data_IF_849979370379
#
_entry.id   IF_849979370379
#
_cell.length_a   1.000
_cell.length_b   1.000
_cell.length_c   1.000
_cell.angle_alpha   90.00
_cell.angle_beta   90.00
_cell.angle_gamma   90.00
#
_symmetry.space_group_name_H-M   'P 1'
#
loop_
_entity.id
_entity.type
_entity.pdbx_description
1 polymer ?
#
# COMPACT_ATOMS: atom_id res chain seq x y z
N UNK A 1 23.33 -20.30 -10.77
CA UNK A 1 23.10 -20.30 -8.82
C UNK A 1 22.98 -19.27 -8.74
N UNK A 2 23.02 -18.36 -7.92
CA UNK A 2 22.57 -17.08 -6.88
C UNK A 2 22.70 -17.90 -5.64
N UNK A 3 23.96 -18.12 -5.40
CA UNK A 3 24.11 -18.79 -3.89
C UNK A 3 23.85 -17.60 -2.87
N UNK A 4 24.40 -16.20 -3.22
CA UNK A 4 24.03 -15.17 -2.03
C UNK A 4 23.08 -14.79 -1.83
N UNK A 5 21.45 -15.19 -2.94
CA UNK A 5 20.91 -14.59 -3.04
C UNK A 5 19.38 -15.65 -2.26
N UNK A 6 20.21 -16.95 -2.45
CA UNK A 6 19.74 -17.92 -1.30
C UNK A 6 19.96 -18.25 0.09
N UNK A 7 21.15 -17.85 0.46
CA UNK A 7 21.89 -17.43 1.45
C UNK A 7 20.98 -16.29 2.24
N UNK A 8 20.73 -15.43 2.07
CA UNK A 8 19.66 -14.21 2.31
C UNK A 8 18.29 -14.75 2.60
N UNK A 9 17.85 -15.89 2.34
CA UNK A 9 16.42 -15.74 1.99
C UNK A 9 16.37 -17.47 2.86
N UNK A 10 17.35 -18.34 2.90
CA UNK A 10 17.52 -19.16 3.94
C UNK A 10 18.20 -19.24 5.13
N UNK A 11 17.58 -19.41 6.44
CA UNK A 11 17.83 -19.34 7.68
C UNK A 11 19.03 -20.71 8.02
N UNK A 12 19.27 -20.51 8.91
CA UNK A 12 20.48 -21.79 9.15
C UNK A 12 19.44 -22.98 9.68
N UNK A 13 18.36 -23.56 10.09
CA UNK A 13 17.39 -23.90 10.71
C UNK A 13 16.73 -24.86 8.98
N UNK A 14 17.18 -23.90 8.31
CA UNK A 14 16.30 -24.55 6.44
C UNK A 14 15.35 -23.77 6.51
N UNK A 15 14.69 -22.77 7.35
CA UNK A 15 13.78 -22.35 7.03
C UNK A 15 13.75 -21.04 5.90
N UNK A 16 12.63 -21.19 5.06
CA UNK A 16 12.51 -19.97 3.66
C UNK A 16 11.98 -18.87 4.23
N UNK A 17 12.32 -17.50 4.44
CA UNK A 17 11.93 -16.33 4.66
C UNK A 17 11.32 -15.34 3.39
N UNK A 18 10.20 -15.81 3.01
CA UNK A 18 9.67 -15.50 2.05
C UNK A 18 9.46 -13.55 1.31
N UNK A 19 9.45 -13.21 3.01
CA UNK A 19 9.48 -11.36 3.33
C UNK A 19 8.06 -11.02 3.24
N UNK A 20 6.83 -12.07 3.48
CA UNK A 20 5.09 -11.66 3.61
C UNK A 20 4.92 -11.77 5.34
N UNK A 21 4.20 -10.41 5.05
CA UNK A 21 3.49 -10.60 6.56
C UNK A 21 2.07 -11.37 6.26
N UNK A 22 2.00 -12.23 7.26
CA UNK A 22 0.94 -12.92 7.20
C UNK A 22 0.44 -13.55 9.01
N UNK A 23 -1.01 -14.28 9.12
CA UNK A 23 -1.74 -14.66 10.23
C UNK A 23 -1.91 -16.01 9.98
N UNK A 24 -1.74 -16.88 11.49
CA UNK A 24 -2.44 -17.94 11.40
C UNK A 24 -3.68 -18.39 12.27
N UNK A 25 -4.65 -18.63 11.25
CA UNK A 25 -5.77 -18.66 12.55
C UNK A 25 -5.88 -19.95 13.46
N UNK A 26 -6.95 -19.90 14.16
CA UNK A 26 -6.72 -21.30 15.60
C UNK A 26 -7.20 -22.36 14.93
N UNK A 27 -7.89 -22.53 13.27
CA UNK A 27 -8.18 -23.70 12.56
C UNK A 27 -6.80 -23.31 11.69
N UNK A 28 -5.51 -23.28 11.57
CA UNK A 28 -4.66 -23.38 11.16
C UNK A 28 -4.49 -22.95 9.39
N UNK A 29 -5.41 -21.89 9.25
CA UNK A 29 -5.51 -21.35 8.01
C UNK A 29 -4.51 -19.87 8.28
N UNK A 30 -3.76 -20.14 7.48
CA UNK A 30 -2.94 -18.94 6.60
C UNK A 30 -3.19 -17.69 5.97
N UNK A 31 -3.46 -16.49 6.32
CA UNK A 31 -4.10 -15.46 5.63
C UNK A 31 -2.43 -14.35 5.32
N UNK A 32 -2.43 -14.43 3.98
CA UNK A 32 -0.77 -13.07 3.57
C UNK A 32 -1.77 -11.97 3.45
N UNK A 33 -1.08 -10.82 4.35
CA UNK A 33 -2.01 -10.05 4.45
C UNK A 33 -0.98 -8.68 3.25
N UNK A 34 0.34 -8.44 4.03
CA UNK A 34 1.59 -7.96 2.36
C UNK A 34 2.71 -8.08 2.63
N UNK A 35 3.55 -7.97 1.31
CA UNK A 35 5.02 -7.63 1.82
C UNK A 35 5.49 -6.85 3.12
N UNK A 36 6.44 -7.51 3.88
CA UNK A 36 6.76 -7.24 5.11
C UNK A 36 7.84 -5.47 4.64
N UNK A 37 8.04 -5.17 3.34
CA UNK A 37 9.10 -4.21 2.78
C UNK A 37 7.56 -3.13 2.46
N UNK A 38 6.32 -3.20 2.54
CA UNK A 38 5.24 -2.75 1.64
C UNK A 38 4.38 -2.17 3.17
N UNK A 39 4.56 -3.10 4.54
CA UNK A 39 4.07 -2.25 5.78
C UNK A 39 4.50 -0.95 5.85
N UNK A 40 3.39 -0.27 6.18
CA UNK A 40 3.84 0.93 6.62
C UNK A 40 4.05 1.30 8.31
N UNK A 41 5.05 1.61 8.88
CA UNK A 41 5.37 1.99 10.16
C UNK A 41 4.84 3.47 10.87
N UNK A 42 3.59 3.27 11.38
CA UNK A 42 2.97 4.81 11.84
C UNK A 42 2.97 4.90 12.95
N UNK A 43 3.67 6.15 13.99
CA UNK A 43 2.99 6.12 14.97
C UNK A 43 3.11 4.92 16.00
N UNK A 44 3.35 4.08 15.66
CA UNK A 44 4.08 2.76 16.47
C UNK A 44 2.86 1.35 16.02
N UNK A 45 2.03 1.54 14.81
CA UNK A 45 1.70 0.84 14.18
C UNK A 45 1.88 0.58 12.97
N UNK A 46 1.84 -0.92 12.73
CA UNK A 46 1.84 -1.47 11.18
C UNK A 46 0.65 -1.43 10.40
N UNK A 47 0.93 -0.76 9.43
CA UNK A 47 -0.46 -0.62 8.59
C UNK A 47 -0.33 -1.01 7.34
N UNK A 48 -1.38 -1.89 6.74
CA UNK A 48 -1.21 -2.94 5.84
C UNK A 48 -1.96 -2.07 4.74
N UNK A 49 -0.85 -2.17 3.46
CA UNK A 49 -1.01 -1.16 2.34
C UNK A 49 -2.36 -1.49 1.80
N UNK A 50 -2.34 -3.06 1.68
CA UNK A 50 -3.57 -3.61 0.57
C UNK A 50 -4.52 -3.44 1.55
N UNK A 51 -4.92 -3.21 2.68
CA UNK A 51 -6.13 -2.75 3.06
C UNK A 51 -6.94 -1.38 2.83
N UNK A 52 -5.90 -0.43 2.63
CA UNK A 52 -6.30 1.02 2.11
C UNK A 52 -6.20 0.95 0.86
N UNK A 53 -5.47 0.13 0.13
CA UNK A 53 -6.10 -0.38 -1.56
C UNK A 53 -7.86 -0.46 -1.51
N UNK A 54 -7.65 -1.84 -0.90
CA UNK A 54 -8.76 -2.33 -0.42
C UNK A 54 -10.05 -1.73 -0.45
N UNK A 55 -9.90 -0.68 0.40
CA UNK A 55 -11.00 0.46 0.64
C UNK A 55 -11.02 1.78 -0.33
N UNK A 56 -9.97 2.19 -1.00
CA UNK A 56 -10.16 3.03 -1.76
C UNK A 56 -10.59 2.12 -3.08
N UNK A 57 -10.83 0.67 -3.74
CA UNK A 57 -10.94 0.35 -5.01
C UNK A 57 -11.85 0.02 -4.95
N UNK A 58 -13.06 0.14 -3.74
CA UNK A 58 -14.41 -0.03 -3.51
C UNK A 58 -15.44 1.61 -3.57
N UNK A 59 -14.77 2.48 -4.00
CA UNK A 59 -15.40 4.02 -4.40
C UNK A 59 -15.78 3.67 -5.68
N UNK A 60 -16.93 4.37 -5.76
CA UNK A 60 -17.05 4.08 -7.21
C UNK A 60 -16.38 5.36 -8.25
N UNK A 61 -15.85 4.73 -9.52
CA UNK A 61 -15.21 5.67 -10.33
C UNK A 61 -14.00 5.36 -10.41
N UNK A 62 -13.10 4.89 -8.96
CA UNK A 62 -11.82 4.60 -9.12
C UNK A 62 -11.20 3.31 -10.24
N UNK A 63 -10.50 3.65 -10.67
CA UNK A 63 -10.32 2.33 -11.78
C UNK A 63 -9.00 1.58 -11.19
N UNK A 64 -7.76 2.34 -10.55
CA UNK A 64 -7.24 1.51 -10.16
C UNK A 64 -6.67 2.42 -8.76
N UNK A 65 -5.79 1.70 -7.86
CA UNK A 65 -5.30 2.67 -6.73
C UNK A 65 -3.69 1.47 -6.04
N UNK A 66 -2.81 2.14 -6.02
CA UNK A 66 -1.24 1.91 -5.12
C UNK A 66 -1.16 2.48 -4.42
N UNK A 67 -0.94 2.14 -3.02
CA UNK A 67 -0.46 2.72 -1.66
C UNK A 67 1.21 2.30 -1.26
N UNK A 68 1.71 3.51 -1.08
CA UNK A 68 2.89 3.46 -0.20
C UNK A 68 3.12 4.22 1.31
N UNK A 69 4.18 3.68 1.71
CA UNK A 69 4.66 4.38 2.74
C UNK A 69 5.85 5.39 1.90
N UNK A 70 5.44 7.04 2.76
CA UNK A 70 6.38 8.13 2.73
C UNK A 70 7.09 8.07 3.75
N UNK A 71 8.29 8.80 3.98
CA UNK A 71 9.16 8.88 5.46
C UNK A 71 7.85 10.44 6.00
N UNK A 72 7.52 10.76 7.05
CA UNK A 72 7.44 11.04 7.87
C UNK A 72 7.94 12.01 9.23
N UNK A 73 8.01 13.18 9.49
CA UNK A 73 9.53 12.93 10.27
C UNK A 73 9.01 12.95 11.98
N UNK A 74 7.08 13.11 12.00
CA UNK A 74 6.55 12.56 13.50
C UNK A 74 6.50 11.53 13.75
N UNK A 75 5.64 10.88 12.38
CA UNK A 75 5.22 9.66 12.52
C UNK A 75 6.00 8.30 12.09
N UNK A 76 7.27 8.57 11.55
CA UNK A 76 7.93 7.25 10.88
C UNK A 76 7.63 7.49 9.09
N UNK A 77 6.57 6.75 9.40
CA UNK A 77 6.27 6.67 7.86
C UNK A 77 4.57 7.17 7.45
N UNK A 78 3.96 7.50 6.81
CA UNK A 78 2.70 8.00 6.00
C UNK A 78 2.35 7.46 4.95
N UNK A 79 0.92 6.85 4.91
CA UNK A 79 0.01 6.41 3.48
C UNK A 79 0.09 7.29 2.45
N UNK A 80 0.83 7.00 1.90
CA UNK A 80 0.67 7.96 -0.13
C UNK A 80 0.10 6.98 -0.77
N UNK A 81 -1.25 7.69 -1.38
CA UNK A 81 -2.34 6.75 -2.27
C UNK A 81 -2.12 7.34 -3.28
N UNK A 82 -1.95 6.68 -4.72
CA UNK A 82 -2.01 6.83 -6.19
C UNK A 82 -3.22 6.59 -6.79
N UNK A 83 -4.29 7.20 -7.55
CA UNK A 83 -5.32 6.82 -7.62
C UNK A 83 -5.51 6.81 -8.93
N UNK A 84 -6.20 6.36 -10.22
CA UNK A 84 -6.51 6.49 -11.28
C UNK A 84 -8.13 6.29 -11.33
N UNK A 85 -8.43 7.70 -11.27
CA UNK A 85 -9.89 7.61 -11.86
C UNK A 85 -10.61 6.95 -13.24
N UNK A 86 -11.67 6.34 -13.40
CA UNK A 86 -12.45 6.29 -14.52
C UNK A 86 -13.09 7.50 -15.18
N UNK A 87 -12.87 7.43 -16.71
CA UNK A 87 -12.72 8.69 -17.29
C UNK A 87 -14.13 9.73 -17.24
N UNK A 88 -15.28 8.83 -17.02
CA UNK A 88 -16.73 9.21 -16.77
C UNK A 88 -17.36 9.49 -15.16
N UNK A 89 -15.73 9.65 -14.43
CA UNK A 89 -15.88 10.00 -12.68
C UNK A 89 -14.87 11.04 -12.77
N UNK A 90 -13.84 11.76 -13.52
CA UNK A 90 -13.38 12.88 -13.64
C UNK A 90 -13.71 14.02 -12.91
N UNK A 91 -15.16 14.09 -12.98
CA UNK A 91 -15.44 15.83 -12.88
C UNK A 91 -16.68 15.36 -11.44
N UNK A 92 -16.82 14.56 -11.16
CA UNK A 92 -17.33 13.89 -9.80
C UNK A 92 -16.27 14.03 -8.39
N UNK A 93 -14.81 12.91 -9.03
CA UNK A 93 -14.32 12.57 -7.82
C UNK A 93 -12.85 13.30 -7.86
N UNK A 94 -12.88 14.64 -7.18
CA UNK A 94 -11.96 15.49 -7.08
C UNK A 94 -10.93 14.86 -5.71
N UNK A 95 -9.63 15.24 -5.24
CA UNK A 95 -8.54 14.49 -4.02
C UNK A 95 -9.76 15.00 -2.82
N UNK A 96 -10.66 15.84 -2.72
CA UNK A 96 -11.11 16.18 -1.41
C UNK A 96 -12.65 15.58 -1.92
N UNK A 97 -12.70 15.28 -2.37
CA UNK A 97 -14.13 13.95 -2.38
C UNK A 97 -13.64 12.72 -1.89
N UNK A 98 -12.39 12.20 -2.75
CA UNK A 98 -11.66 11.10 -1.91
C UNK A 98 -11.61 10.84 -0.95
N UNK A 99 -10.87 11.98 -0.55
CA UNK A 99 -10.26 12.30 0.95
C UNK A 99 -11.38 11.70 1.85
N UNK A 100 -12.74 12.63 2.14
CA UNK A 100 -13.79 12.33 2.75
C UNK A 100 -14.19 10.73 2.37
N UNK A 101 -14.52 10.31 1.28
CA UNK A 101 -14.91 8.83 1.01
C UNK A 101 -13.76 7.93 1.68
N UNK A 102 -12.61 8.30 1.55
CA UNK A 102 -11.91 6.92 2.60
C UNK A 102 -12.07 7.55 3.89
N UNK A 103 -12.27 8.69 4.44
CA UNK A 103 -12.19 8.84 5.63
C UNK A 103 -13.30 8.29 6.66
N UNK A 104 -14.71 8.49 6.28
CA UNK A 104 -15.86 7.82 6.00
C UNK A 104 -15.95 6.43 6.01
N UNK A 105 -15.14 5.54 4.70
CA UNK A 105 -15.44 4.37 4.62
C UNK A 105 -14.21 3.99 5.87
N UNK A 106 -12.98 4.10 5.98
CA UNK A 106 -11.94 3.75 7.42
C UNK A 106 -12.74 4.11 8.61
N UNK A 107 -13.72 4.74 8.81
CA UNK A 107 -14.16 4.75 10.26
C UNK A 107 -15.19 3.83 10.04
N UNK A 108 -16.39 3.75 9.63
CA UNK A 108 -17.00 2.72 9.05
C UNK A 108 -16.57 1.55 9.24
N UNK A 109 -15.04 1.33 8.47
CA UNK A 109 -14.68 -0.36 8.85
C UNK A 109 -14.05 -0.62 9.92
N UNK A 110 -14.19 0.44 11.29
CA UNK A 110 -13.53 0.16 12.65
C UNK A 110 -11.64 -0.10 12.41
N UNK A 111 -11.50 0.63 11.52
CA UNK A 111 -9.69 1.11 11.47
C UNK A 111 -9.70 2.11 12.34
N UNK A 112 -8.06 2.27 12.31
CA UNK A 112 -7.58 3.56 13.04
C UNK A 112 -7.84 4.43 12.09
N UNK A 113 -7.10 6.25 12.11
CA UNK A 113 -7.07 7.22 11.59
C UNK A 113 -5.67 6.70 10.45
N UNK A 114 -4.55 5.68 11.50
CA UNK A 114 -3.63 5.78 10.89
C UNK A 114 -3.69 4.89 9.01
N UNK A 115 -4.91 4.34 8.62
CA UNK A 115 -4.95 3.96 7.50
C UNK A 115 -5.90 5.28 6.39
N UNK A 116 -6.16 6.47 6.85
CA UNK A 116 -6.24 7.18 6.03
C UNK A 116 -5.12 8.17 5.36
N UNK A 117 -4.77 7.95 4.22
CA UNK A 117 -3.58 8.70 3.59
C UNK A 117 -3.62 10.31 3.86
N UNK A 118 -2.70 10.54 4.18
CA UNK A 118 -2.49 12.38 3.90
C UNK A 118 -1.80 12.56 2.96
N UNK A 119 -1.27 11.95 2.12
CA UNK A 119 -0.95 12.42 0.26
C UNK A 119 -2.15 11.35 -0.62
N UNK A 120 -3.15 12.23 -1.20
CA UNK A 120 -4.03 11.49 -2.44
C UNK A 120 -3.03 12.41 -3.94
N UNK A 121 -2.70 11.40 -4.94
CA UNK A 121 -2.08 11.47 -5.82
C UNK A 121 -2.87 11.10 -7.49
N UNK A 122 -3.50 11.90 -8.25
CA UNK A 122 -4.34 11.57 -9.11
C UNK A 122 -3.51 11.23 -10.25
N UNK A 123 -3.66 9.86 -10.45
CA UNK A 123 -2.75 9.58 -11.99
C UNK A 123 -3.50 8.99 -13.01
N UNK A 124 -2.72 9.27 -13.93
CA UNK A 124 -3.48 8.49 -15.56
C UNK A 124 -3.02 7.19 -15.69
N UNK A 125 -2.25 6.68 -15.15
CA UNK A 125 -1.81 5.38 -14.82
C UNK A 125 -0.75 4.87 -13.70
N UNK A 126 -0.85 3.80 -13.13
CA UNK A 126 0.21 3.52 -12.00
C UNK A 126 1.37 2.49 -12.83
N UNK A 127 2.42 2.71 -12.02
CA UNK A 127 3.48 2.25 -12.81
C UNK A 127 3.43 0.06 -12.77
N UNK A 128 3.60 -0.35 -13.64
CA UNK A 128 3.61 -1.67 -13.93
C UNK A 128 4.83 -2.70 -13.80
N UNK A 129 4.56 -4.00 -13.28
CA UNK A 129 6.05 -4.43 -13.74
C UNK A 129 5.73 -5.29 -14.89
N UNK A 130 6.59 -6.25 -15.78
CA UNK A 130 6.84 -6.69 -17.09
C UNK A 130 5.01 -7.94 -17.28
N UNK A 131 5.39 -8.30 -16.09
CA UNK A 131 3.92 -9.25 -15.99
C UNK A 131 2.39 -8.69 -14.87
N UNK A 132 2.78 -7.11 -15.63
CA UNK A 132 1.24 -6.29 -14.94
C UNK A 132 0.74 -6.45 -13.74
N UNK A 133 1.66 -6.23 -12.63
CA UNK A 133 1.71 -6.46 -11.37
C UNK A 133 2.19 -4.91 -11.07
N UNK A 134 1.60 -4.11 -9.84
CA UNK A 134 1.52 -2.95 -9.84
C UNK A 134 3.27 -3.04 -8.94
N UNK A 135 4.17 -1.97 -9.61
CA UNK A 135 5.55 -1.66 -9.22
C UNK A 135 5.61 -0.54 -8.29
N UNK A 136 5.29 -1.02 -7.06
CA UNK A 136 5.77 -0.15 -5.65
C UNK A 136 6.83 0.63 -5.46
N UNK A 137 8.36 -0.25 -5.65
CA UNK A 137 9.75 -0.25 -6.07
C UNK A 137 9.83 1.16 -7.27
N UNK A 138 9.44 1.20 -8.09
CA UNK A 138 9.47 2.80 -8.98
C UNK A 138 8.46 3.56 -8.19
N UNK A 139 6.90 3.43 -8.00
CA UNK A 139 6.68 4.22 -7.22
C UNK A 139 7.34 4.87 -6.06
N UNK A 140 7.83 4.20 -5.36
CA UNK A 140 8.91 5.02 -4.33
C UNK A 140 9.94 5.77 -5.44
N UNK A 141 10.99 5.15 -6.23
CA UNK A 141 11.83 5.71 -7.08
C UNK A 141 11.34 7.51 -7.36
N UNK A 142 9.95 7.09 -8.45
CA UNK A 142 9.28 8.17 -9.03
C UNK A 142 8.89 9.70 -7.80
N UNK A 143 8.40 8.95 -6.53
CA UNK A 143 8.01 10.13 -5.44
C UNK A 143 9.43 10.58 -4.92
N UNK A 144 10.72 9.67 -4.84
CA UNK A 144 11.83 10.22 -4.45
C UNK A 144 12.68 11.37 -5.20
N UNK A 145 12.24 11.54 -6.83
CA UNK A 145 13.16 11.47 -7.95
C UNK A 145 12.00 13.10 -7.95
N UNK A 146 10.86 13.37 -7.26
CA UNK A 146 9.80 14.43 -7.02
C UNK A 146 10.22 15.36 -6.04
N UNK A 147 11.03 14.60 -5.05
CA UNK A 147 11.26 15.13 -3.66
C UNK A 147 10.12 15.21 -2.83
N UNK A 148 9.38 14.37 -2.74
CA UNK A 148 7.93 14.03 -2.17
C UNK A 148 8.27 12.65 -0.77
N UNK A 149 9.97 12.29 -1.06
CA UNK A 149 10.47 11.42 -0.04
C UNK A 149 11.75 11.99 0.77
#
# INVERSE_FOLDING_TARGET
>A
KNDEATNAVLDKDGWLHTGDIGTISPTHYVTILDPAKDIIKTGGEWICTLDIENIISRIDGVKEVAVVGVPDQKWGERPYALIVIKAESKDRLDKSALHQYIQEMVTTSGMNKWYIPDHIELVDEIPKTSVGKINKKKIRADLKEKGQL
#
